data_IF_528472513554
#
_entry.id   IF_528472513554
#
_cell.length_a   1.000
_cell.length_b   1.000
_cell.length_c   1.000
_cell.angle_alpha   90.00
_cell.angle_beta   90.00
_cell.angle_gamma   90.00
#
_symmetry.space_group_name_H-M   'P 1'
#
loop_
_entity.id
_entity.type
_entity.pdbx_description
1 polymer ?
#
# COMPACT_ATOMS: atom_id res chain seq x y z
N UNK A 1 -13.42 10.46 3.44
CA UNK A 1 -12.22 10.83 2.68
C UNK A 1 -11.02 10.10 2.61
N UNK A 2 -10.57 9.64 3.87
CA UNK A 2 -9.18 8.76 4.04
C UNK A 2 -10.44 7.32 3.18
N UNK A 3 -11.25 6.88 3.88
CA UNK A 3 -11.37 5.44 3.85
C UNK A 3 -11.87 5.89 1.65
N UNK A 4 -11.93 6.91 1.25
CA UNK A 4 -11.97 6.75 -0.26
C UNK A 4 -10.96 6.79 -1.04
N UNK A 5 -10.17 7.38 0.17
CA UNK A 5 -8.88 7.27 -0.50
C UNK A 5 -8.14 6.02 -0.53
N UNK A 6 -8.13 5.09 0.58
CA UNK A 6 -7.37 3.79 0.60
C UNK A 6 -7.90 2.94 -0.70
N UNK A 7 -9.78 2.65 -1.06
CA UNK A 7 -10.28 2.35 -1.52
C UNK A 7 -9.57 2.32 -2.82
N UNK A 8 -9.50 3.38 -3.42
CA UNK A 8 -9.04 4.34 -5.08
C UNK A 8 -7.29 3.61 -4.81
N UNK A 9 -6.69 3.52 -4.09
CA UNK A 9 -5.16 2.85 -3.83
C UNK A 9 -5.33 1.41 -4.10
N UNK A 10 -6.15 1.01 -3.18
CA UNK A 10 -6.66 -0.74 -3.34
C UNK A 10 -6.72 -0.92 -4.27
N UNK A 11 -8.03 -0.39 -5.17
CA UNK A 11 -8.43 -0.73 -6.57
C UNK A 11 -6.81 -0.62 -7.84
N UNK A 12 -6.39 0.53 -7.47
CA UNK A 12 -5.07 0.84 -7.86
C UNK A 12 -4.12 -0.54 -7.76
N UNK A 13 -3.76 -0.82 -6.96
CA UNK A 13 -3.23 -1.99 -6.57
C UNK A 13 -3.61 -3.67 -7.25
N UNK A 14 -4.75 -3.75 -7.04
CA UNK A 14 -5.40 -4.95 -7.67
C UNK A 14 -4.96 -4.59 -9.08
N UNK A 15 -5.31 -4.04 -9.99
CA UNK A 15 -5.32 -3.57 -11.17
C UNK A 15 -4.11 -3.49 -11.58
N UNK A 16 -3.01 -3.31 -10.67
CA UNK A 16 -1.18 -3.84 -10.91
C UNK A 16 -0.73 -5.19 -10.85
N UNK A 17 -2.12 -5.87 -9.99
CA UNK A 17 -1.54 -7.11 -9.36
C UNK A 17 -2.10 -8.38 -10.32
N UNK A 18 -3.20 -7.49 -11.55
CA UNK A 18 -4.03 -8.63 -12.46
C UNK A 18 -2.87 -8.28 -13.62
N UNK A 19 -2.18 -7.42 -14.08
CA UNK A 19 -1.11 -7.00 -15.40
C UNK A 19 -0.07 -8.51 -15.29
N UNK A 20 0.24 -9.18 -16.58
CA UNK A 20 1.18 -10.22 -16.89
C UNK A 20 1.96 -9.71 -17.83
N UNK A 21 3.00 -10.58 -17.98
CA UNK A 21 4.23 -9.98 -18.77
C UNK A 21 3.66 -9.45 -20.11
N UNK A 22 2.61 -9.63 -20.67
CA UNK A 22 2.00 -9.15 -22.53
C UNK A 22 1.55 -7.80 -21.39
N UNK A 23 1.84 -6.84 -20.41
CA UNK A 23 1.01 -5.86 -20.07
C UNK A 23 1.43 -4.40 -20.78
N UNK A 24 1.03 -3.69 -21.25
CA UNK A 24 1.29 -2.39 -22.15
C UNK A 24 1.88 -1.56 -20.96
N UNK A 25 2.83 -0.75 -21.30
CA UNK A 25 3.36 0.36 -19.98
C UNK A 25 2.53 1.59 -19.87
N UNK A 26 1.98 2.00 -20.65
CA UNK A 26 0.35 2.54 -20.67
C UNK A 26 -0.37 2.30 -19.38
N UNK A 27 -0.91 0.60 -18.95
CA UNK A 27 -1.50 0.50 -18.28
C UNK A 27 -0.78 0.14 -16.97
N UNK A 28 0.38 0.08 -16.59
CA UNK A 28 1.28 0.20 -15.52
C UNK A 28 1.34 1.65 -15.12
N UNK A 29 1.23 2.36 -15.96
CA UNK A 29 1.19 4.21 -15.81
C UNK A 29 -0.16 4.27 -15.12
N UNK A 30 -1.11 3.79 -16.10
CA UNK A 30 -2.16 4.19 -15.63
C UNK A 30 -2.80 3.66 -13.91
N UNK A 31 -1.88 2.76 -13.57
CA UNK A 31 -2.18 1.90 -12.28
C UNK A 31 -1.65 3.15 -11.49
N UNK A 32 -0.46 3.52 -11.22
CA UNK A 32 0.39 4.36 -10.65
C UNK A 32 0.02 5.68 -10.74
N UNK A 33 -0.74 6.58 -11.61
CA UNK A 33 -1.75 7.75 -11.34
C UNK A 33 -3.07 7.22 -10.66
N UNK A 34 -3.74 6.02 -10.41
CA UNK A 34 -5.03 5.82 -9.61
C UNK A 34 -4.24 5.54 -8.16
N UNK A 35 -3.19 4.64 -7.93
CA UNK A 35 -2.32 4.80 -6.82
C UNK A 35 -1.98 5.91 -6.17
N UNK A 36 -1.24 6.66 -6.64
CA UNK A 36 -1.06 8.17 -6.72
C UNK A 36 -1.95 9.37 -6.43
N UNK A 37 -3.83 9.10 -7.24
CA UNK A 37 -4.68 9.77 -6.46
C UNK A 37 -4.96 9.28 -5.39
N UNK A 38 -5.38 7.98 -5.52
CA UNK A 38 -6.05 7.37 -3.92
C UNK A 38 -4.64 7.83 -2.51
N UNK A 39 -3.34 7.88 -2.64
CA UNK A 39 -2.61 8.46 -1.62
C UNK A 39 -2.94 9.98 -1.71
N UNK A 40 -2.97 10.50 -2.60
CA UNK A 40 -3.08 12.02 -2.40
C UNK A 40 -4.37 12.48 -1.67
N UNK A 41 -5.49 11.55 -1.90
CA UNK A 41 -6.99 11.44 -1.24
C UNK A 41 -6.92 11.30 0.35
N UNK A 42 -5.81 9.86 0.80
CA UNK A 42 -5.95 9.48 2.01
C UNK A 42 -4.75 10.82 2.66
N UNK A 43 -4.02 10.87 2.51
CA UNK A 43 -2.41 12.03 2.73
C UNK A 43 -3.47 13.01 3.69
N UNK A 44 -3.88 13.87 3.02
CA UNK A 44 -3.93 15.35 3.26
C UNK A 44 -5.32 15.37 4.10
N UNK A 45 -6.58 14.81 4.13
CA UNK A 45 -7.07 14.51 5.56
C UNK A 45 -6.94 13.58 6.73
N UNK A 46 -6.04 12.94 6.62
CA UNK A 46 -4.93 12.29 7.61
C UNK A 46 -4.51 13.27 8.59
N UNK A 47 -3.13 13.65 7.63
CA UNK A 47 -2.49 15.31 8.02
C UNK A 47 -2.85 15.74 9.21
N UNK A 48 -3.92 16.24 8.05
CA UNK A 48 -4.88 17.42 8.70
C UNK A 48 -4.93 17.00 10.16
N UNK A 49 -6.53 15.68 10.10
CA UNK A 49 -7.00 14.95 11.40
C UNK A 49 -5.74 15.05 12.87
N UNK A 50 -4.90 14.53 12.69
CA UNK A 50 -3.82 14.22 13.02
C UNK A 50 -3.34 15.47 14.11
N UNK A 51 -2.93 16.46 13.10
CA UNK A 51 -2.31 17.50 13.57
C UNK A 51 -3.67 18.96 14.05
N UNK A 52 -4.53 19.00 13.52
CA UNK A 52 -5.92 19.98 14.17
C UNK A 52 -6.29 18.93 15.38
N UNK A 53 -5.99 17.37 16.02
CA UNK A 53 -6.03 16.93 17.37
C UNK A 53 -4.70 17.65 18.12
N UNK A 54 -4.13 17.98 17.58
CA UNK A 54 -2.74 18.45 18.99
C UNK A 54 -3.11 19.65 19.93
N UNK A 55 -2.61 19.40 20.75
CA UNK A 55 -3.12 20.33 21.75
C UNK A 55 -1.77 21.66 21.42
N UNK A 56 -2.46 23.25 21.49
CA UNK A 56 -1.45 24.15 21.59
C UNK A 56 0.16 24.19 22.09
N UNK A 57 0.58 24.57 21.19
CA UNK A 57 1.97 24.49 21.19
C UNK A 57 2.48 23.30 21.13
N UNK A 58 1.81 22.01 20.91
CA UNK A 58 2.70 20.78 20.61
C UNK A 58 2.38 20.18 19.49
N UNK A 59 1.99 21.26 18.71
CA UNK A 59 1.92 20.34 17.18
C UNK A 59 3.24 19.55 16.61
N UNK A 60 4.23 20.06 16.69
CA UNK A 60 5.80 20.14 16.65
C UNK A 60 5.87 18.44 17.18
N UNK A 61 5.47 18.16 18.49
CA UNK A 61 6.02 16.83 18.97
C UNK A 61 4.78 16.05 18.20
N UNK A 62 3.83 15.99 18.40
CA UNK A 62 2.35 15.26 17.50
C UNK A 62 3.07 14.82 16.06
N UNK A 63 3.08 15.97 15.19
CA UNK A 63 4.09 16.01 14.05
C UNK A 63 5.43 14.73 14.09
N UNK A 64 6.24 15.12 14.52
CA UNK A 64 7.17 14.18 15.01
C UNK A 64 7.30 13.01 15.06
N UNK A 65 6.08 12.45 16.10
CA UNK A 65 5.60 10.96 16.48
C UNK A 65 4.54 10.74 15.36
N UNK A 66 4.11 11.18 14.66
CA UNK A 66 3.26 10.93 13.72
C UNK A 66 4.45 10.65 12.13
N UNK A 67 5.12 11.40 12.13
CA UNK A 67 6.24 11.36 10.59
C UNK A 67 6.77 10.09 11.62
N UNK A 68 7.53 9.77 12.49
CA UNK A 68 7.99 8.62 13.22
C UNK A 68 6.96 6.91 12.22
N UNK A 69 6.01 7.20 13.01
CA UNK A 69 5.11 6.16 12.75
C UNK A 69 4.90 5.52 11.24
N UNK A 70 5.06 6.97 10.67
CA UNK A 70 4.92 6.54 9.05
C UNK A 70 6.08 5.79 8.96
N UNK A 71 7.18 6.24 8.80
CA UNK A 71 8.43 5.98 8.76
C UNK A 71 8.78 4.04 9.01
N UNK A 72 8.74 3.90 10.45
CA UNK A 72 8.65 2.67 11.01
C UNK A 72 7.42 1.91 9.96
N UNK A 73 6.40 1.80 10.19
CA UNK A 73 5.26 1.43 8.93
C UNK A 73 6.12 1.32 7.89
N UNK A 74 6.51 2.02 7.01
CA UNK A 74 6.90 2.48 5.57
C UNK A 74 8.13 1.05 5.62
N UNK A 75 9.50 1.33 6.61
CA UNK A 75 10.36 0.39 6.58
C UNK A 75 10.31 -0.84 6.85
N UNK A 76 9.17 -1.23 7.64
CA UNK A 76 8.19 -2.40 7.84
C UNK A 76 7.51 -3.10 6.84
N UNK A 77 7.10 -2.31 5.69
CA UNK A 77 6.23 -2.79 4.61
C UNK A 77 7.08 -2.64 3.35
N UNK A 78 8.24 -2.20 3.41
CA UNK A 78 9.37 -2.46 2.81
C UNK A 78 9.70 -3.83 2.93
N UNK A 79 10.14 -3.93 4.51
CA UNK A 79 11.00 -5.22 4.52
C UNK A 79 10.29 -6.34 3.95
N UNK A 80 8.57 -6.50 4.54
CA UNK A 80 7.83 -7.46 4.36
C UNK A 80 7.73 -7.55 2.66
N UNK A 81 7.47 -6.76 1.82
CA UNK A 81 7.49 -6.75 0.53
C UNK A 81 8.25 -7.66 0.00
N UNK A 82 9.88 -6.71 0.21
CA UNK A 82 11.05 -7.84 -0.19
C UNK A 82 11.24 -9.29 -0.04
N UNK A 83 11.03 -9.68 1.43
CA UNK A 83 11.12 -10.68 1.91
C UNK A 83 10.12 -11.58 1.61
N UNK A 84 9.13 -11.20 0.95
CA UNK A 84 7.57 -11.82 0.13
C UNK A 84 8.13 -12.48 -0.87
N UNK A 85 8.57 -11.33 -1.94
CA UNK A 85 9.23 -11.16 -3.62
C UNK A 85 10.24 -11.97 -3.37
N UNK A 86 11.68 -12.14 -2.57
CA UNK A 86 12.38 -13.17 -2.55
C UNK A 86 12.23 -14.48 -2.15
N UNK A 87 11.12 -14.44 -1.56
CA UNK A 87 10.61 -15.70 -1.07
C UNK A 87 10.19 -16.73 -2.03
N UNK A 88 9.07 -16.39 -2.80
CA UNK A 88 8.52 -16.50 -3.71
C UNK A 88 9.10 -16.85 -5.09
N UNK A 89 9.89 -15.87 -5.56
CA UNK A 89 10.91 -15.70 -6.59
C UNK A 89 11.81 -16.76 -6.75
N UNK A 90 12.50 -17.17 -4.88
CA UNK A 90 13.64 -18.27 -5.49
C UNK A 90 13.25 -19.11 -5.60
N UNK A 91 11.69 -19.19 -4.97
CA UNK A 91 11.04 -20.62 -4.96
C UNK A 91 10.60 -21.78 -6.49
N UNK A 92 10.40 -20.14 -7.28
CA UNK A 92 10.43 -20.09 -8.53
C UNK A 92 11.22 -20.60 -9.11
N UNK A 93 12.48 -19.97 -8.76
CA UNK A 93 13.43 -20.10 -9.51
C UNK A 93 14.23 -21.81 -9.27
N UNK A 94 13.53 -22.36 -8.25
CA UNK A 94 14.46 -23.30 -7.66
C UNK A 94 13.25 -24.85 -8.87
N UNK A 95 12.53 -24.00 -9.41
CA UNK A 95 11.80 -24.94 -9.91
C UNK A 95 11.96 -24.83 -11.32
N UNK A 96 12.39 -24.18 -11.93
CA UNK A 96 12.96 -23.77 -13.32
C UNK A 96 14.62 -23.70 -13.76
N UNK A 97 14.89 -24.78 -13.26
CA UNK A 97 16.64 -24.59 -13.73
C UNK A 97 16.65 -24.87 -15.25
N UNK A 98 16.36 -23.99 -15.93
CA UNK A 98 16.42 -23.81 -17.03
C UNK A 98 16.81 -22.42 -17.91
N UNK A 99 17.30 -22.05 -18.71
CA UNK A 99 17.53 -20.47 -19.31
C UNK A 99 16.00 -19.90 -19.84
N UNK A 100 15.84 -19.15 -19.18
CA UNK A 100 14.51 -18.53 -19.09
C UNK A 100 13.61 -18.29 -17.82
N UNK A 101 14.16 -19.30 -17.15
CA UNK A 101 13.00 -19.30 -15.82
C UNK A 101 13.15 -17.96 -14.72
N UNK A 102 14.37 -16.82 -14.94
CA UNK A 102 14.31 -15.68 -13.80
C UNK A 102 13.61 -14.75 -14.03
N UNK A 103 12.42 -14.42 -15.49
CA UNK A 103 11.50 -13.56 -15.36
C UNK A 103 10.07 -14.31 -14.46
N UNK A 104 10.40 -15.58 -15.04
CA UNK A 104 8.61 -16.49 -14.78
C UNK A 104 9.09 -15.99 -12.83
N UNK A 105 10.33 -16.40 -12.29
CA UNK A 105 10.80 -16.51 -10.79
C UNK A 105 10.37 -14.83 -10.36
N UNK A 106 10.37 -13.84 -10.86
CA UNK A 106 10.31 -12.62 -11.08
C UNK A 106 9.24 -12.12 -11.06
N UNK A 107 8.47 -12.25 -11.83
CA UNK A 107 6.59 -12.22 -11.76
C UNK A 107 6.23 -13.03 -10.56
N UNK A 108 6.37 -14.11 -10.39
CA UNK A 108 5.74 -14.75 -9.35
C UNK A 108 5.84 -14.18 -7.80
N UNK A 109 6.51 -13.17 -7.41
CA UNK A 109 7.13 -12.52 -6.71
C UNK A 109 6.39 -11.46 -7.00
N UNK A 110 6.22 -10.77 -7.90
CA UNK A 110 5.87 -9.53 -7.67
C UNK A 110 4.45 -9.61 -7.74
N UNK A 111 3.63 -10.62 -8.78
CA UNK A 111 2.06 -10.61 -7.97
C UNK A 111 1.90 -11.47 -6.45
N UNK A 112 2.92 -11.99 -6.05
CA UNK A 112 2.57 -12.38 -4.61
C UNK A 112 2.55 -10.58 -3.67
N UNK A 113 3.81 -10.27 -3.81
CA UNK A 113 4.10 -8.91 -2.95
C UNK A 113 3.22 -7.82 -3.37
N UNK A 114 2.77 -7.66 -4.65
CA UNK A 114 1.55 -6.50 -4.98
C UNK A 114 -0.13 -7.40 -4.14
N UNK A 115 0.01 -8.68 -4.00
CA UNK A 115 -1.15 -9.25 -3.46
C UNK A 115 -1.53 -8.60 -2.04
N UNK A 116 -0.16 -9.37 -1.31
CA UNK A 116 -0.21 -8.84 0.36
C UNK A 116 0.06 -7.30 0.56
N UNK A 117 0.17 -6.40 -0.31
CA UNK A 117 0.55 -4.96 -0.49
C UNK A 117 -0.89 -5.15 -0.48
N UNK A 118 -1.86 -5.15 -1.29
CA UNK A 118 -3.49 -4.98 -1.67
C UNK A 118 -4.18 -5.40 -0.26
N UNK A 119 -3.67 -7.22 0.67
CA UNK A 119 -4.37 -6.98 1.64
C UNK A 119 -4.55 -6.25 2.32
N UNK A 120 -2.91 -5.82 2.99
CA UNK A 120 -2.47 -4.76 4.01
C UNK A 120 -3.50 -3.56 4.15
N UNK A 121 -3.36 -2.79 2.63
CA UNK A 121 -4.32 -1.85 2.51
C UNK A 121 -5.85 -1.94 2.60
N UNK A 122 -6.60 -3.00 1.79
CA UNK A 122 -7.66 -3.70 2.11
C UNK A 122 -8.33 -3.57 4.16
N UNK A 123 -7.15 -4.16 4.57
CA UNK A 123 -7.44 -4.35 6.11
C UNK A 123 -7.02 -2.43 6.63
N UNK A 124 -6.67 -1.87 5.63
CA UNK A 124 -6.20 -0.56 6.70
C UNK A 124 -7.73 0.59 6.15
N UNK A 125 -8.02 0.41 5.20
CA UNK A 125 -9.33 0.54 4.46
C UNK A 125 -10.54 -0.18 5.63
N UNK A 126 -10.39 -0.92 5.94
CA UNK A 126 -11.69 -1.62 6.86
C UNK A 126 -11.34 -0.94 8.26
N UNK A 127 -10.28 -1.07 8.49
CA UNK A 127 -10.01 -0.26 9.86
C UNK A 127 -10.51 1.21 9.77
N UNK A 128 -10.06 1.80 8.53
CA UNK A 128 -10.93 3.14 8.63
C UNK A 128 -11.99 3.38 8.69
N UNK A 129 -12.90 2.55 7.96
CA UNK A 129 -14.21 2.22 8.17
C UNK A 129 -14.84 2.30 9.18
N UNK A 130 -14.34 1.25 9.74
CA UNK A 130 -14.97 1.03 11.48
C UNK A 130 -14.77 2.43 12.09
N UNK A 131 -13.55 3.16 12.25
CA UNK A 131 -13.16 4.34 13.02
C UNK A 131 -14.39 5.32 12.94
N UNK A 132 -14.82 5.43 11.66
CA UNK A 132 -15.67 6.37 11.03
C UNK A 132 -17.45 6.04 11.91
N UNK A 133 -17.58 5.02 11.55
CA UNK A 133 -19.13 4.57 12.31
C UNK A 133 -18.87 4.70 13.36
N UNK A 134 -17.72 4.82 14.21
CA UNK A 134 -17.71 5.01 15.75
C UNK A 134 -18.14 7.02 15.90
N UNK A 135 -17.35 7.43 15.40
CA UNK A 135 -17.35 8.88 15.21
C UNK A 135 -19.01 9.65 15.01
N UNK A 136 -19.17 8.58 14.16
CA UNK A 136 -21.40 9.37 13.45
C UNK A 136 -21.94 8.61 14.92
N UNK A 137 -21.60 8.13 15.73
CA UNK A 137 -22.48 7.10 16.59
C UNK A 137 -22.75 8.32 18.21
N UNK A 138 -21.53 8.68 17.73
CA UNK A 138 -21.36 10.04 19.07
C UNK A 138 -21.55 11.63 19.02
N UNK A 139 -22.33 11.52 18.18
CA UNK A 139 -22.57 13.08 17.63
C UNK A 139 -23.92 12.93 17.74
#
# INVERSE_FOLDING_TARGET
MTATGLFVTMSGLFYLASLNEQAAIWQVIGSQVVIGIGNGLFQAPNNHSVLSAAPPGKVGLVGGINSLVRNVGMVSGVAVAVAVFENRSQQALGQVAAAGGQFAGFLAGYHTAIAVAACLAGIGAAVSFKRRSYLQKSA
#
